data_IF_310041532728
#
_entry.id   IF_310041532728
#
_cell.length_a   1.000
_cell.length_b   1.000
_cell.length_c   1.000
_cell.angle_alpha   90.00
_cell.angle_beta   90.00
_cell.angle_gamma   90.00
#
_symmetry.space_group_name_H-M   'P 1'
#
loop_
_entity.id
_entity.type
_entity.pdbx_description
1 polymer ?
#
# COMPACT_ATOMS: atom_id res chain seq x y z
N UNK A 1 -22.43 -1.22 31.48
CA UNK A 1 -22.09 -2.20 30.54
C UNK A 1 -22.84 -2.44 29.95
N UNK A 2 -22.21 -2.65 28.53
CA UNK A 2 -22.53 -2.81 27.14
C UNK A 2 -22.56 -4.75 26.79
N UNK A 3 -23.68 -4.92 26.20
CA UNK A 3 -23.44 -6.07 26.05
C UNK A 3 -22.92 -7.25 24.95
N UNK A 4 -22.28 -8.12 25.27
CA UNK A 4 -21.46 -8.58 24.38
C UNK A 4 -22.22 -9.14 22.80
N UNK A 5 -21.86 -8.79 21.77
CA UNK A 5 -22.63 -8.71 20.64
C UNK A 5 -22.38 -10.23 20.10
N UNK A 6 -23.20 -10.90 19.30
CA UNK A 6 -22.95 -12.58 18.73
C UNK A 6 -22.03 -12.83 17.86
N UNK A 7 -21.48 -13.52 17.87
CA UNK A 7 -20.43 -14.10 16.95
C UNK A 7 -20.91 -14.46 15.50
N UNK A 8 -21.37 -13.87 14.23
CA UNK A 8 -21.94 -14.82 13.61
C UNK A 8 -20.52 -14.88 12.99
N UNK A 9 -20.87 -16.55 12.46
CA UNK A 9 -20.21 -16.92 11.49
C UNK A 9 -20.62 -16.71 10.06
N UNK A 10 -19.12 -16.46 9.14
CA UNK A 10 -19.92 -15.90 7.86
C UNK A 10 -18.86 -17.31 7.15
N UNK A 11 -19.77 -18.47 6.76
CA UNK A 11 -19.16 -18.90 5.34
C UNK A 11 -19.06 -18.30 4.60
N UNK A 12 -17.63 -18.12 4.00
CA UNK A 12 -17.29 -17.75 2.96
C UNK A 12 -17.67 -18.90 1.74
N UNK A 13 -17.98 -18.48 0.71
CA UNK A 13 -18.39 -18.73 -0.13
C UNK A 13 -17.77 -18.45 -1.23
N UNK A 14 -16.66 -19.44 -1.77
CA UNK A 14 -15.86 -18.69 -2.81
C UNK A 14 -16.61 -18.70 -4.08
N UNK A 15 -16.63 -17.74 -5.08
CA UNK A 15 -16.47 -17.19 -6.24
C UNK A 15 -15.23 -17.45 -6.81
N UNK A 16 -14.79 -18.81 -7.46
CA UNK A 16 -14.00 -18.90 -7.73
C UNK A 16 -14.54 -18.27 -9.63
N UNK A 17 -14.00 -17.10 -9.86
CA UNK A 17 -13.74 -16.70 -11.54
C UNK A 17 -12.91 -16.78 -12.49
N UNK A 18 -12.56 -18.72 -12.42
CA UNK A 18 -11.47 -18.93 -13.87
C UNK A 18 -12.37 -18.00 -15.24
N UNK A 19 -11.25 -17.13 -15.25
CA UNK A 19 -11.25 -16.48 -16.79
C UNK A 19 -9.91 -16.89 -17.48
N UNK A 20 -9.59 -18.19 -17.82
CA UNK A 20 -8.62 -18.22 -18.55
C UNK A 20 -8.98 -17.05 -20.08
N UNK A 21 -7.79 -15.95 -20.31
CA UNK A 21 -7.94 -15.74 -22.03
C UNK A 21 -6.21 -15.70 -22.39
N UNK A 22 -5.74 -16.51 -22.87
CA UNK A 22 -5.09 -16.65 -23.45
C UNK A 22 -5.22 -15.98 -25.01
N UNK A 23 -4.30 -15.15 -25.39
CA UNK A 23 -4.70 -14.99 -26.96
C UNK A 23 -2.74 -15.09 -27.45
N UNK A 24 -2.98 -16.01 -28.28
CA UNK A 24 -1.69 -16.85 -29.37
C UNK A 24 -1.42 -15.47 -29.94
N UNK A 25 0.00 -15.77 -30.12
CA UNK A 25 1.14 -15.11 -31.39
C UNK A 25 0.04 -14.87 -32.77
N UNK A 26 0.52 -13.33 -33.08
CA UNK A 26 0.78 -13.19 -34.84
C UNK A 26 1.91 -12.06 -34.73
N UNK A 27 2.59 -12.35 -36.18
CA UNK A 27 4.10 -11.85 -36.35
C UNK A 27 3.52 -11.15 -37.39
N UNK A 28 3.51 -9.53 -37.28
CA UNK A 28 3.14 -8.57 -38.68
C UNK A 28 4.29 -7.67 -38.97
N UNK A 29 5.34 -8.23 -39.62
CA UNK A 29 6.04 -7.08 -40.51
C UNK A 29 5.18 -6.50 -41.48
N UNK A 30 5.45 -4.92 -41.61
CA UNK A 30 4.98 -4.49 -42.80
C UNK A 30 4.59 -3.27 -42.69
N UNK A 31 5.28 -2.49 -42.65
CA UNK A 31 5.10 -1.06 -43.58
C UNK A 31 3.90 -0.14 -43.38
N UNK A 32 4.66 1.33 -43.08
CA UNK A 32 4.58 2.03 -44.03
C UNK A 32 3.66 3.68 -42.86
N UNK A 33 4.28 4.71 -43.19
CA UNK A 33 4.28 6.08 -42.85
C UNK A 33 3.11 6.34 -43.79
N UNK A 34 1.79 6.81 -43.43
CA UNK A 34 0.66 7.82 -43.99
C UNK A 34 0.38 9.05 -42.80
N UNK A 35 0.95 10.58 -42.90
CA UNK A 35 0.67 11.71 -42.22
C UNK A 35 -0.96 11.67 -42.94
N UNK A 36 -1.94 12.56 -42.28
CA UNK A 36 -2.75 12.66 -42.50
C UNK A 36 -3.61 13.67 -41.16
N UNK A 37 -2.86 14.94 -41.31
CA UNK A 37 -3.55 15.98 -40.59
C UNK A 37 -5.12 16.25 -41.12
N UNK A 38 -6.27 16.79 -40.35
CA UNK A 38 -7.28 16.95 -40.26
C UNK A 38 -7.82 17.76 -39.16
N UNK A 39 -8.41 18.63 -39.23
CA UNK A 39 -9.54 20.06 -38.93
C UNK A 39 -9.39 19.94 -37.25
N UNK A 40 -9.05 21.42 -36.93
CA UNK A 40 -9.95 22.08 -35.84
C UNK A 40 -11.42 21.57 -35.79
N UNK A 41 -11.72 21.54 -34.69
CA UNK A 41 -13.79 21.15 -34.38
C UNK A 41 -13.46 21.76 -33.16
N UNK A 42 -13.51 23.50 -33.24
CA UNK A 42 -13.90 24.04 -31.98
C UNK A 42 -15.31 24.02 -31.48
N UNK A 43 -15.64 23.14 -30.41
CA UNK A 43 -16.64 22.90 -30.07
C UNK A 43 -16.74 23.74 -28.33
N UNK A 44 -17.00 24.75 -28.76
CA UNK A 44 -16.90 25.97 -27.99
C UNK A 44 -18.34 25.76 -27.10
N UNK A 45 -18.92 24.98 -26.42
CA UNK A 45 -19.79 24.68 -25.42
C UNK A 45 -19.40 24.82 -24.10
N UNK A 46 -19.41 26.14 -23.55
CA UNK A 46 -19.39 26.30 -22.40
C UNK A 46 -20.85 26.39 -21.63
N UNK A 47 -20.99 25.50 -20.53
CA UNK A 47 -21.87 25.03 -19.93
C UNK A 47 -21.26 24.72 -18.43
N UNK A 48 -21.04 25.66 -17.88
CA UNK A 48 -20.29 26.04 -16.38
C UNK A 48 -21.67 24.98 -15.71
N UNK A 49 -21.77 23.62 -15.26
CA UNK A 49 -22.00 22.98 -13.80
C UNK A 49 -21.62 22.16 -13.82
N UNK A 50 -20.16 21.58 -13.22
CA UNK A 50 -19.61 20.31 -12.72
C UNK A 50 -19.10 20.56 -11.44
N UNK A 51 -19.15 22.11 -10.74
CA UNK A 51 -19.06 22.45 -9.71
C UNK A 51 -20.00 21.79 -8.54
N UNK A 52 -19.92 20.78 -8.25
CA UNK A 52 -21.02 20.67 -6.86
C UNK A 52 -21.92 19.74 -7.16
N UNK A 53 -21.20 18.09 -7.24
CA UNK A 53 -21.65 16.93 -6.20
C UNK A 53 -20.82 15.84 -6.32
N UNK A 54 -20.17 15.50 -4.92
CA UNK A 54 -19.44 14.26 -5.19
C UNK A 54 -18.67 13.41 -4.27
N UNK A 55 -18.23 14.72 -3.37
CA UNK A 55 -17.41 14.43 -2.26
C UNK A 55 -18.14 14.89 -0.64
N UNK A 56 -19.27 14.99 -0.29
CA UNK A 56 -19.90 14.71 1.24
C UNK A 56 -19.80 13.04 1.54
N UNK A 57 -18.93 12.47 1.89
CA UNK A 57 -18.94 11.83 2.49
C UNK A 57 -20.36 11.21 3.33
N UNK A 58 -20.92 10.14 3.07
CA UNK A 58 -22.55 9.87 3.28
C UNK A 58 -22.39 9.19 4.77
N UNK A 59 -22.11 9.74 5.67
CA UNK A 59 -22.20 8.85 6.84
C UNK A 59 -23.27 8.01 7.66
N UNK A 60 -24.09 8.17 6.88
CA UNK A 60 -25.37 7.56 6.97
C UNK A 60 -25.54 5.81 6.50
N UNK A 61 -24.54 4.93 6.01
CA UNK A 61 -24.82 3.66 6.06
C UNK A 61 -23.83 2.69 7.35
N UNK A 62 -24.04 1.50 7.43
CA UNK A 62 -23.72 0.98 8.40
C UNK A 62 -22.36 -0.18 7.62
N UNK A 63 -21.37 0.54 7.76
CA UNK A 63 -20.46 -0.12 7.29
C UNK A 63 -19.35 0.66 7.83
N UNK A 64 -19.70 2.10 8.62
CA UNK A 64 -18.67 3.05 9.40
C UNK A 64 -17.75 3.15 10.09
N UNK A 65 -16.91 2.19 9.99
CA UNK A 65 -15.74 1.56 10.21
C UNK A 65 -15.18 0.37 9.77
N UNK A 66 -15.40 0.29 8.57
CA UNK A 66 -14.39 -0.72 7.88
C UNK A 66 -13.29 0.57 6.90
N UNK A 67 -11.90 0.02 7.16
CA UNK A 67 -10.77 1.08 6.01
C UNK A 67 -11.13 1.15 4.49
N UNK A 68 -11.18 2.36 4.40
CA UNK A 68 -11.44 2.47 2.63
C UNK A 68 -9.73 2.53 2.22
N UNK A 69 -9.83 2.08 1.37
CA UNK A 69 -8.29 1.77 0.27
C UNK A 69 -8.18 3.58 0.27
N UNK A 70 -8.75 4.56 -0.21
CA UNK A 70 -8.43 6.20 -0.60
C UNK A 70 -7.98 6.50 1.21
N UNK A 71 -8.78 6.05 2.07
CA UNK A 71 -8.28 6.27 3.61
C UNK A 71 -7.36 5.62 4.29
N UNK A 72 -6.81 4.91 3.40
CA UNK A 72 -5.74 3.60 4.20
C UNK A 72 -3.89 4.77 2.64
N UNK A 73 -4.11 4.80 1.65
CA UNK A 73 -3.56 5.97 0.67
C UNK A 73 -3.27 7.45 1.83
N UNK A 74 -4.88 8.02 2.04
CA UNK A 74 -4.20 9.08 3.04
C UNK A 74 -3.09 8.91 4.23
N UNK A 75 -3.48 7.85 4.65
CA UNK A 75 -3.05 7.87 6.12
C UNK A 75 -1.67 7.83 5.72
N UNK A 76 -0.98 6.68 4.42
CA UNK A 76 0.52 6.48 4.32
C UNK A 76 0.81 7.12 3.95
N UNK A 77 0.29 8.93 3.31
CA UNK A 77 0.48 10.05 2.71
C UNK A 77 0.67 10.90 4.16
N UNK A 78 -0.14 10.55 5.06
CA UNK A 78 0.11 11.73 6.05
C UNK A 78 1.63 11.33 7.22
N UNK A 79 1.88 9.60 7.12
CA UNK A 79 2.60 9.52 8.19
C UNK A 79 3.79 8.51 7.58
N UNK A 80 3.93 8.40 5.76
CA UNK A 80 5.37 8.28 5.33
C UNK A 80 5.40 8.58 4.58
N UNK A 81 5.16 10.07 4.35
CA UNK A 81 5.87 10.67 3.34
C UNK A 81 6.83 11.08 3.22
N UNK A 82 7.71 11.05 4.42
CA UNK A 82 9.02 11.52 4.35
C UNK A 82 10.27 10.40 4.10
N UNK A 83 9.58 9.35 4.01
CA UNK A 83 10.45 8.04 3.76
C UNK A 83 10.89 8.54 2.70
N UNK A 84 11.95 7.72 1.95
CA UNK A 84 12.63 7.36 0.78
C UNK A 84 12.42 5.79 0.03
N UNK A 85 11.83 5.85 -0.84
CA UNK A 85 11.94 4.60 -2.08
C UNK A 85 13.07 4.73 -3.30
N UNK A 86 13.73 4.53 -3.18
CA UNK A 86 15.09 4.50 -4.11
C UNK A 86 15.56 5.83 -3.81
N UNK A 87 15.45 6.71 -4.78
CA UNK A 87 15.86 8.19 -5.21
C UNK A 87 14.82 8.99 -4.92
N UNK A 88 13.30 8.78 -4.27
CA UNK A 88 11.65 9.53 -4.34
C UNK A 88 11.24 9.15 -2.98
N UNK A 89 11.20 10.04 -2.81
CA UNK A 89 9.98 10.34 -1.39
C UNK A 89 8.63 9.32 -1.68
N UNK A 90 8.49 8.68 -0.92
CA UNK A 90 6.88 8.23 -0.51
C UNK A 90 5.77 8.80 -0.76
N UNK A 91 5.84 10.13 -0.15
CA UNK A 91 4.74 10.97 -0.50
C UNK A 91 4.60 11.63 -2.49
N UNK A 92 5.85 11.58 -2.58
CA UNK A 92 5.93 11.78 -4.02
C UNK A 92 5.48 11.04 -5.60
N UNK A 93 5.74 10.03 -4.87
CA UNK A 93 5.30 8.11 -5.21
C UNK A 93 3.88 8.31 -5.31
N UNK A 94 3.42 8.45 -4.29
CA UNK A 94 1.55 8.15 -3.68
C UNK A 94 1.40 9.11 -4.62
N UNK A 95 1.50 10.51 -4.71
CA UNK A 95 1.01 11.41 -5.41
C UNK A 95 0.90 11.50 -7.05
N UNK A 96 2.20 11.38 -7.57
CA UNK A 96 2.57 11.31 -8.93
C UNK A 96 2.85 9.64 -10.27
N UNK A 97 2.91 8.71 -9.30
CA UNK A 97 3.06 7.13 -9.70
C UNK A 97 2.10 5.97 -9.25
N UNK A 98 1.43 6.21 -10.26
CA UNK A 98 -0.31 5.35 -10.51
C UNK A 98 0.39 3.74 -10.30
N UNK A 99 1.76 3.50 -10.69
CA UNK A 99 1.97 1.82 -10.39
C UNK A 99 2.01 1.67 -8.76
N UNK A 100 3.02 2.40 -8.26
CA UNK A 100 3.08 2.96 -6.63
C UNK A 100 1.53 2.62 -5.55
N UNK A 101 0.59 3.64 -6.22
CA UNK A 101 -0.77 3.42 -5.71
C UNK A 101 -1.32 2.13 -5.88
N UNK A 102 -1.69 1.75 -7.12
CA UNK A 102 -2.23 0.28 -7.48
C UNK A 102 -1.49 -0.93 -6.08
N UNK A 103 -0.37 -0.73 -6.40
CA UNK A 103 0.51 -2.05 -5.57
C UNK A 103 -0.17 -1.53 -4.52
N UNK A 104 0.30 -0.43 -3.62
CA UNK A 104 -0.24 -0.17 -2.34
C UNK A 104 -1.96 -0.45 -1.91
N UNK A 105 -2.47 -0.17 -2.98
CA UNK A 105 -3.92 -0.91 -2.83
C UNK A 105 -4.16 -2.30 -3.11
N UNK A 106 -3.33 -3.19 -3.92
CA UNK A 106 -3.28 -4.36 -3.78
C UNK A 106 -3.10 -4.91 -2.26
N UNK A 107 -1.96 -4.26 -1.75
CA UNK A 107 -1.79 -4.65 -0.34
C UNK A 107 -2.65 -4.49 0.30
N UNK A 108 -3.49 -3.64 0.58
CA UNK A 108 -4.31 -3.04 1.68
C UNK A 108 -5.41 -4.23 1.43
N UNK A 109 -5.72 -4.27 0.04
CA UNK A 109 -7.02 -5.35 -0.04
C UNK A 109 -6.34 -6.88 -0.04
N UNK A 110 -5.62 -7.21 0.28
CA UNK A 110 -4.90 -8.27 0.72
C UNK A 110 -4.60 -9.28 -0.62
N UNK A 111 -4.48 -8.35 -1.73
CA UNK A 111 -4.10 -9.38 -3.14
C UNK A 111 -2.73 -9.83 -3.27
N UNK A 112 -1.72 -8.48 -1.82
CA UNK A 112 -0.45 -8.85 -1.72
C UNK A 112 0.02 -9.37 -0.29
N UNK A 113 1.02 -10.43 0.04
CA UNK A 113 1.64 -10.60 0.87
C UNK A 113 2.59 -9.22 1.03
N UNK A 114 2.95 -8.89 2.64
CA UNK A 114 4.17 -7.66 2.83
C UNK A 114 5.60 -7.76 1.83
N UNK A 115 5.71 -8.71 1.60
CA UNK A 115 6.93 -9.38 1.34
C UNK A 115 6.83 -9.38 -0.45
N UNK A 116 5.52 -10.27 -0.95
CA UNK A 116 5.46 -9.56 -2.23
C UNK A 116 5.31 -8.12 -2.58
N UNK A 117 4.93 -7.40 -1.69
CA UNK A 117 5.13 -5.68 -1.99
C UNK A 117 6.71 -5.05 -1.94
N UNK A 118 7.30 -5.61 -0.41
CA UNK A 118 8.82 -5.58 -0.99
C UNK A 118 9.57 -5.96 -1.74
N UNK A 119 9.20 -7.13 -2.64
CA UNK A 119 9.99 -7.80 -3.94
C UNK A 119 9.74 -6.59 -4.68
N UNK A 120 8.20 -6.32 -5.37
CA UNK A 120 7.66 -5.47 -6.36
C UNK A 120 8.35 -4.19 -6.28
N UNK A 121 8.61 -3.39 -5.27
CA UNK A 121 9.03 -2.33 -4.71
C UNK A 121 10.49 -2.08 -4.89
N UNK A 122 11.36 -3.31 -4.77
CA UNK A 122 12.42 -3.66 -5.28
C UNK A 122 13.16 -3.75 -6.51
N UNK A 123 11.93 -4.39 -7.80
CA UNK A 123 11.95 -4.70 -8.66
C UNK A 123 11.88 -3.29 -9.35
N UNK A 124 11.31 -2.02 -8.94
CA UNK A 124 10.87 -1.15 -9.57
C UNK A 124 11.48 0.24 -9.50
N UNK A 125 11.97 0.04 -8.12
CA UNK A 125 12.64 1.14 -6.92
C UNK A 125 13.90 0.31 -6.41
N UNK A 126 15.20 0.50 -7.32
CA UNK A 126 16.08 -0.24 -6.37
C UNK A 126 16.98 0.69 -5.84
N UNK A 127 16.81 -0.26 -4.35
CA UNK A 127 17.42 0.90 -3.07
C UNK A 127 18.59 -0.06 -2.26
N UNK A 128 20.07 0.45 -1.91
CA UNK A 128 20.79 0.23 -1.02
C UNK A 128 20.25 -0.85 -0.11
N UNK A 129 18.95 -0.05 0.87
CA UNK A 129 18.69 -0.53 2.34
C UNK A 129 17.39 -1.07 2.07
N UNK A 130 17.35 -1.74 0.65
CA UNK A 130 16.35 -2.70 0.36
C UNK A 130 14.80 -1.54 0.29
N UNK A 131 14.99 -0.63 0.81
CA UNK A 131 13.61 0.19 0.89
C UNK A 131 12.55 -0.17 2.24
N UNK A 132 13.41 -0.66 2.97
CA UNK A 132 12.89 -1.10 4.64
C UNK A 132 12.27 -0.54 5.13
N UNK A 133 13.10 0.97 5.45
CA UNK A 133 12.30 2.04 6.61
C UNK A 133 11.08 2.51 5.69
N UNK A 134 11.04 2.54 4.71
CA UNK A 134 9.40 3.37 3.99
C UNK A 134 8.28 2.09 3.53
N UNK A 135 8.92 0.59 3.79
CA UNK A 135 7.90 -0.30 3.19
C UNK A 135 7.54 -0.86 4.65
N UNK A 136 8.37 -0.79 5.73
CA UNK A 136 7.97 -0.93 6.99
C UNK A 136 6.85 -0.08 7.64
N UNK A 137 7.45 1.75 7.21
CA UNK A 137 6.42 2.24 7.34
C UNK A 137 4.78 1.97 6.87
N UNK A 138 4.98 1.35 5.82
CA UNK A 138 3.58 1.45 4.91
C UNK A 138 2.85 0.21 5.85
N UNK A 139 3.85 -0.95 5.79
CA UNK A 139 3.07 -1.78 6.92
C UNK A 139 2.87 -1.68 8.12
N UNK A 140 3.48 -1.06 8.52
CA UNK A 140 3.00 -0.64 10.08
C UNK A 140 1.69 -0.06 10.21
N UNK A 141 1.30 0.61 9.09
CA UNK A 141 0.00 1.29 8.82
C UNK A 141 -0.80 0.87 8.60
N UNK A 142 -0.86 -0.61 7.70
CA UNK A 142 -1.67 -1.41 7.67
C UNK A 142 -2.16 -2.30 8.64
N UNK A 143 -1.01 -2.79 9.43
CA UNK A 143 -1.19 -3.39 10.75
C UNK A 143 -2.37 -2.98 11.38
N UNK A 144 -1.57 -1.46 11.88
CA UNK A 144 -2.53 -0.63 12.57
C UNK A 144 -4.16 -0.64 11.82
N UNK A 145 -4.27 -0.01 11.06
CA UNK A 145 -5.48 -0.34 10.06
C UNK A 145 -6.39 -1.54 9.85
N UNK A 146 -5.60 -2.56 10.37
CA UNK A 146 -6.76 -3.48 10.44
C UNK A 146 -6.97 -4.06 12.07
N UNK A 147 -6.17 -3.24 12.91
CA UNK A 147 -6.16 -3.47 14.46
C UNK A 147 -7.48 -2.62 14.73
N UNK A 148 -7.61 -1.85 14.24
CA UNK A 148 -8.38 -0.55 14.91
C UNK A 148 -8.93 0.38 13.72
N UNK A 149 -9.43 1.65 13.74
CA UNK A 149 -10.30 2.72 12.60
C UNK A 149 -9.24 3.32 11.81
N UNK A 150 -9.52 2.93 10.60
CA UNK A 150 -8.24 3.58 9.87
C UNK A 150 -8.74 4.75 9.45
N UNK A 151 -9.44 5.63 10.49
CA UNK A 151 -9.27 7.14 9.70
C UNK A 151 -8.56 7.92 10.18
N UNK A 152 -7.40 8.83 9.52
CA UNK A 152 -6.81 9.81 9.30
C UNK A 152 -7.40 10.74 10.75
N UNK A 153 -7.67 10.54 12.01
CA UNK A 153 -8.11 11.31 13.00
C UNK A 153 -7.26 12.42 12.47
N UNK A 154 -7.55 13.48 11.69
CA UNK A 154 -6.97 14.69 11.51
C UNK A 154 -6.56 15.20 13.43
N UNK A 155 -5.41 15.38 13.28
CA UNK A 155 -4.53 16.64 14.40
C UNK A 155 -5.76 16.54 15.35
N UNK A 156 -6.65 15.98 16.17
CA UNK A 156 -7.41 17.01 16.56
C UNK A 156 -6.69 18.00 17.91
N UNK A 157 -7.11 19.41 17.38
CA UNK A 157 -6.42 20.79 17.60
C UNK A 157 -6.11 20.17 19.08
N UNK A 158 -4.82 20.74 19.53
CA UNK A 158 -4.11 20.02 20.84
C UNK A 158 -4.91 20.18 21.94
N UNK A 159 -5.62 19.30 22.19
CA UNK A 159 -6.02 18.90 22.96
C UNK A 159 -5.28 19.01 24.46
N UNK A 160 -5.06 20.23 24.85
CA UNK A 160 -4.04 20.72 26.05
C UNK A 160 -3.80 19.38 26.64
N UNK A 161 -2.27 19.23 26.09
CA UNK A 161 -2.03 18.15 27.43
C UNK A 161 -1.36 18.10 28.49
N UNK A 162 -2.57 17.01 29.20
CA UNK A 162 -2.72 16.69 30.26
C UNK A 162 -1.43 16.51 30.29
N UNK A 163 -0.02 17.10 31.01
CA UNK A 163 1.41 16.51 31.29
C UNK A 163 1.29 15.03 31.78
N UNK A 164 1.60 14.33 30.93
CA UNK A 164 1.57 13.07 31.12
C UNK A 164 3.16 12.84 31.89
N UNK A 165 2.81 12.29 32.85
CA UNK A 165 3.72 11.69 34.28
C UNK A 165 5.03 11.04 33.49
N UNK A 166 6.50 10.85 33.78
CA UNK A 166 7.57 10.55 32.65
C UNK A 166 7.22 8.86 32.71
N UNK A 167 7.02 7.94 31.84
CA UNK A 167 7.06 6.94 31.77
C UNK A 167 8.64 6.21 31.90
N UNK A 168 8.79 5.95 32.94
CA UNK A 168 10.25 5.18 33.77
C UNK A 168 10.76 4.38 32.25
N UNK A 169 12.02 5.00 31.88
CA UNK A 169 12.92 4.10 31.05
C UNK A 169 12.96 2.83 30.95
N UNK A 170 12.83 2.20 29.30
CA UNK A 170 12.92 0.85 29.13
C UNK A 170 13.83 -0.17 29.75
N UNK A 171 14.03 -0.47 30.98
CA UNK A 171 15.69 -1.18 31.46
C UNK A 171 15.67 -2.46 30.72
N UNK A 172 16.44 -1.90 29.66
CA UNK A 172 16.75 -3.43 28.74
C UNK A 172 17.53 -4.36 29.06
N UNK A 173 17.00 -5.43 29.49
CA UNK A 173 17.87 -6.64 29.92
C UNK A 173 18.66 -6.98 29.39
N UNK A 174 20.03 -7.08 29.82
CA UNK A 174 21.51 -7.61 29.64
C UNK A 174 21.13 -8.38 28.16
N UNK A 175 21.35 -8.07 27.32
CA UNK A 175 21.37 -9.34 25.89
C UNK A 175 22.38 -10.37 26.36
N UNK A 176 22.34 -11.76 26.52
CA UNK A 176 22.68 -12.95 26.83
C UNK A 176 23.07 -13.23 25.41
N UNK A 177 24.59 -13.54 25.89
CA UNK A 177 25.81 -13.96 24.86
C UNK A 177 25.53 -14.80 23.69
N UNK A 178 25.34 -13.95 22.22
CA UNK A 178 24.80 -15.30 21.05
C UNK A 178 25.99 -16.43 21.21
N UNK A 179 25.15 -17.83 21.22
CA UNK A 179 26.29 -19.10 20.97
C UNK A 179 27.13 -18.71 19.49
N UNK A 180 28.26 -19.14 19.60
CA UNK A 180 28.83 -19.11 18.28
C UNK A 180 28.45 -20.06 17.17
N UNK A 181 27.91 -19.23 16.18
CA UNK A 181 27.72 -20.20 14.90
C UNK A 181 28.20 -21.55 14.60
N UNK A 182 27.62 -22.21 14.27
CA UNK A 182 28.38 -23.78 13.94
C UNK A 182 29.01 -23.62 12.37
N UNK A 183 30.06 -23.04 12.46
CA UNK A 183 30.82 -23.55 11.12
C UNK A 183 30.14 -24.42 10.25
N UNK A 184 29.26 -24.20 9.61
CA UNK A 184 28.93 -24.99 8.04
C UNK A 184 29.77 -25.92 7.60
N UNK A 185 29.85 -27.48 7.40
CA UNK A 185 30.86 -27.78 6.91
C UNK A 185 31.22 -27.27 5.42
N UNK A 186 32.21 -27.44 4.73
CA UNK A 186 32.40 -27.14 3.37
C UNK A 186 31.67 -27.99 2.48
N UNK A 187 31.50 -27.53 1.58
CA UNK A 187 30.67 -28.06 0.10
C UNK A 187 31.94 -29.47 0.04
N UNK A 188 31.87 -30.61 -0.60
CA UNK A 188 32.45 -32.07 -0.77
C UNK A 188 32.24 -31.33 -1.96
N UNK A 189 33.26 -31.15 -3.23
CA UNK A 189 33.59 -31.17 -4.32
C UNK A 189 33.00 -32.94 -5.06
N UNK A 190 32.07 -32.30 -6.01
CA UNK A 190 31.60 -33.60 -7.12
C UNK A 190 32.89 -34.01 -7.90
N UNK A 191 33.25 -34.96 -8.13
CA UNK A 191 34.10 -35.43 -9.41
C UNK A 191 32.88 -35.31 -10.55
N UNK A 192 33.60 -34.36 -11.30
CA UNK A 192 33.51 -34.15 -12.60
C UNK A 192 33.74 -35.49 -13.79
N UNK A 193 32.63 -35.54 -14.58
CA UNK A 193 33.17 -36.85 -15.62
C UNK A 193 34.44 -36.52 -16.79
#
# INVERSE_FOLDING_TARGET
MPAPCPVRVLRFRSCLALTASTPRVGPRTGRAAAALTGSLGLSLVTVLLTTGCGMTADWTRPLAGRPTEAGFLALVQAHCSDFSVGEHRLGDLLANDQLFQDLTARLFQGDLSGDEYLNQILALHPAADANVPATGCVLDQLQTCQLGPCEVTEPSAPVAATVATPVPAPTVPPEAPEPPLATEPAPTPEPLP
#
